data_IF_263926161650
#
_entry.id   IF_263926161650
#
_cell.length_a   1.000
_cell.length_b   1.000
_cell.length_c   1.000
_cell.angle_alpha   90.00
_cell.angle_beta   90.00
_cell.angle_gamma   90.00
#
_symmetry.space_group_name_H-M   'P 1'
#
loop_
_entity.id
_entity.type
_entity.pdbx_description
1 polymer ?
#
# COMPACT_ATOMS: atom_id res chain seq x y z
N UNK A 1 1.30 2.59 -32.36
CA UNK A 1 2.76 2.61 -31.98
C UNK A 1 3.56 1.68 -32.46
N UNK A 2 4.71 2.74 -32.51
CA UNK A 2 5.88 1.72 -33.67
C UNK A 2 6.87 0.89 -33.03
N UNK A 3 6.39 0.65 -31.98
CA UNK A 3 6.86 -1.47 -31.32
C UNK A 3 8.18 -0.47 -30.69
N UNK A 4 8.70 0.70 -30.65
CA UNK A 4 10.17 1.04 -30.17
C UNK A 4 10.56 1.04 -28.46
N UNK A 5 11.32 0.05 -28.23
CA UNK A 5 11.32 0.10 -26.95
C UNK A 5 11.49 1.42 -26.08
N UNK A 6 10.70 1.57 -24.60
CA UNK A 6 10.84 2.73 -23.98
C UNK A 6 11.09 2.37 -22.78
N UNK A 7 11.38 3.45 -21.92
CA UNK A 7 11.26 2.88 -20.32
C UNK A 7 10.48 3.73 -19.57
N UNK A 8 9.55 3.79 -18.97
CA UNK A 8 8.56 4.10 -17.86
C UNK A 8 9.09 3.92 -16.19
N UNK A 9 8.75 4.46 -15.27
CA UNK A 9 8.25 4.31 -14.06
C UNK A 9 6.50 3.31 -14.02
N UNK A 10 6.85 2.44 -13.55
CA UNK A 10 5.55 1.33 -13.81
C UNK A 10 5.06 0.65 -11.96
N UNK A 11 4.29 1.38 -11.81
CA UNK A 11 3.38 0.86 -10.29
C UNK A 11 3.37 -1.00 -10.72
N UNK A 12 3.80 -1.54 -10.09
CA UNK A 12 3.61 -3.12 -10.40
C UNK A 12 3.69 -4.03 -9.08
N UNK A 13 3.01 -4.80 -9.11
CA UNK A 13 3.55 -5.97 -7.70
C UNK A 13 4.61 -6.39 -7.68
N UNK A 14 5.36 -6.26 -6.38
CA UNK A 14 6.46 -6.66 -6.17
C UNK A 14 6.78 -8.07 -5.93
N UNK A 15 7.10 -8.95 -7.57
CA UNK A 15 7.33 -10.22 -7.40
C UNK A 15 8.45 -10.41 -7.69
N UNK A 16 9.39 -10.14 -6.75
CA UNK A 16 10.92 -10.70 -7.06
C UNK A 16 12.09 -9.55 -7.80
N UNK A 17 11.33 -8.01 -7.57
CA UNK A 17 11.67 -6.88 -8.28
C UNK A 17 12.41 -5.67 -7.08
N UNK A 18 11.94 -5.58 -6.10
CA UNK A 18 12.53 -5.06 -4.36
C UNK A 18 12.78 -6.26 -3.84
N UNK A 19 14.29 -6.66 -3.71
CA UNK A 19 13.94 -7.91 -2.80
C UNK A 19 13.63 -7.96 -0.87
N UNK A 20 14.00 -6.27 -0.63
CA UNK A 20 13.76 -6.27 0.56
C UNK A 20 12.22 -5.56 1.37
N UNK A 21 11.68 -5.80 0.21
CA UNK A 21 9.99 -5.53 0.63
C UNK A 21 8.86 -6.52 0.46
N UNK A 22 7.70 -6.80 0.68
CA UNK A 22 6.45 -7.55 0.61
C UNK A 22 6.37 -7.94 -0.72
N UNK A 23 6.22 -9.17 -1.04
CA UNK A 23 6.38 -9.05 -2.61
C UNK A 23 4.70 -8.96 -2.74
N UNK A 24 3.58 -8.67 -1.68
CA UNK A 24 2.06 -8.30 -2.01
C UNK A 24 2.22 -6.29 -2.48
N UNK A 25 3.76 -5.90 -2.06
CA UNK A 25 3.18 -4.48 -2.04
C UNK A 25 3.29 -3.88 -3.48
N UNK A 26 2.80 -2.93 -3.91
CA UNK A 26 2.77 -2.10 -4.74
C UNK A 26 3.91 -1.67 -5.07
N UNK A 27 4.60 -1.15 -5.61
CA UNK A 27 6.17 -0.81 -6.12
C UNK A 27 6.19 0.34 -7.27
N UNK A 28 6.76 0.74 -7.93
CA UNK A 28 7.32 1.96 -8.61
C UNK A 28 8.49 1.17 -8.72
N UNK A 29 8.96 0.88 -9.89
CA UNK A 29 10.24 0.42 -10.62
C UNK A 29 10.35 0.75 -12.21
N UNK A 30 11.49 0.80 -12.38
CA UNK A 30 11.98 0.90 -13.92
C UNK A 30 11.06 -0.31 -14.72
N UNK A 31 10.12 0.13 -16.06
CA UNK A 31 9.55 -0.99 -16.46
C UNK A 31 10.24 -0.46 -18.05
N UNK A 32 10.53 -1.51 -18.65
CA UNK A 32 10.69 -1.57 -20.07
C UNK A 32 9.34 -1.65 -20.85
N UNK A 33 8.87 -1.20 -22.09
CA UNK A 33 7.85 -1.37 -22.65
C UNK A 33 8.09 -1.00 -23.99
N UNK A 34 7.51 -2.79 -24.69
CA UNK A 34 7.89 -2.71 -26.17
C UNK A 34 6.98 -3.51 -27.36
N UNK A 35 6.59 -3.93 -27.87
CA UNK A 35 5.50 -4.58 -28.56
C UNK A 35 5.45 -5.43 -28.02
N UNK A 36 5.68 -6.15 -26.73
CA UNK A 36 5.40 -7.35 -26.31
C UNK A 36 4.93 -6.63 -24.95
N UNK A 37 4.38 -6.08 -24.79
CA UNK A 37 3.87 -5.50 -23.72
C UNK A 37 5.15 -4.57 -22.60
N UNK A 38 4.99 -4.58 -21.13
CA UNK A 38 5.33 -3.80 -20.00
C UNK A 38 6.13 -4.89 -19.23
N UNK A 39 7.17 -4.87 -19.16
CA UNK A 39 8.76 -5.58 -18.23
C UNK A 39 8.97 -4.59 -17.11
N UNK A 40 8.86 -5.35 -15.78
CA UNK A 40 8.83 -4.09 -14.76
C UNK A 40 10.94 -5.24 -14.75
N UNK A 41 11.56 -4.20 -14.40
CA UNK A 41 12.99 -4.58 -14.10
C UNK A 41 13.16 -5.05 -12.45
N UNK A 42 14.30 -5.64 -12.52
CA UNK A 42 14.66 -6.16 -10.74
C UNK A 42 15.33 -5.21 -10.37
N UNK A 43 14.94 -4.78 -9.23
CA UNK A 43 15.70 -3.93 -8.68
C UNK A 43 16.95 -3.81 -8.12
N UNK A 44 16.77 -5.20 -6.99
CA UNK A 44 18.03 -5.52 -5.39
C UNK A 44 16.97 -5.10 -4.44
N UNK A 45 17.83 -4.73 -3.48
CA UNK A 45 17.98 -4.30 -2.14
C UNK A 45 18.18 -2.83 -2.19
N UNK A 46 16.51 -2.42 -1.06
CA UNK A 46 17.01 -0.54 -1.24
C UNK A 46 17.76 -0.72 0.02
N UNK A 47 18.44 0.55 0.39
CA UNK A 47 18.95 0.98 1.22
C UNK A 47 17.77 0.92 2.45
N UNK A 48 18.48 0.40 3.81
CA UNK A 48 18.15 -0.44 4.93
C UNK A 48 17.01 1.01 5.63
N UNK A 49 17.12 2.29 5.41
CA UNK A 49 16.49 3.43 5.68
C UNK A 49 15.50 3.56 4.85
N UNK A 50 15.71 3.66 3.73
CA UNK A 50 14.35 3.36 2.09
C UNK A 50 13.54 2.50 2.42
N UNK A 51 14.05 1.13 2.34
CA UNK A 51 12.89 0.30 3.14
C UNK A 51 12.21 0.43 4.01
N UNK A 52 13.07 0.70 5.42
CA UNK A 52 12.04 0.94 6.35
C UNK A 52 10.89 2.28 6.25
N UNK A 53 11.37 3.55 5.13
CA UNK A 53 10.30 4.62 4.99
C UNK A 53 9.68 3.79 4.52
N UNK A 54 9.68 3.03 3.28
CA UNK A 54 8.36 2.56 2.70
C UNK A 54 7.40 1.57 2.88
N UNK A 55 8.03 0.99 4.14
CA UNK A 55 7.39 -0.10 5.17
C UNK A 55 6.24 0.81 5.84
N UNK A 56 6.68 1.78 6.35
CA UNK A 56 5.34 2.74 7.15
C UNK A 56 4.37 2.86 6.28
N UNK A 57 4.35 2.77 5.18
CA UNK A 57 3.23 3.43 4.42
C UNK A 57 2.69 1.80 3.44
N UNK A 58 3.72 0.63 3.36
CA UNK A 58 3.22 -0.61 3.17
C UNK A 58 2.98 -0.85 4.10
N UNK A 59 2.28 -1.20 5.15
CA UNK A 59 2.04 -1.56 6.40
C UNK A 59 0.50 -0.99 6.20
N UNK A 60 0.09 -0.19 6.46
CA UNK A 60 -0.89 0.99 5.80
C UNK A 60 -2.12 0.37 4.67
N UNK A 61 -1.28 -0.01 3.22
CA UNK A 61 -2.13 -0.42 2.51
C UNK A 61 -2.12 -1.53 2.40
N UNK A 62 -1.24 -2.63 3.15
CA UNK A 62 -1.71 -4.08 3.68
C UNK A 62 -2.50 -4.26 4.12
N UNK A 63 -2.82 -3.33 5.05
CA UNK A 63 -3.86 -3.46 6.41
C UNK A 63 -5.57 -3.33 6.03
N UNK A 64 -5.29 -2.07 4.73
CA UNK A 64 -6.44 -1.50 4.39
C UNK A 64 -6.93 -2.76 3.38
N UNK A 65 -5.97 -3.45 2.67
CA UNK A 65 -6.44 -4.35 1.56
C UNK A 65 -7.04 -5.48 2.57
N UNK A 66 -6.38 -6.24 3.64
CA UNK A 66 -7.00 -7.17 4.23
C UNK A 66 -8.46 -6.92 5.01
N UNK A 67 -8.51 -5.51 5.55
CA UNK A 67 -9.68 -5.12 5.52
C UNK A 67 -11.00 -5.06 4.95
N UNK A 68 -10.45 -4.70 2.94
CA UNK A 68 -11.50 -4.92 2.47
C UNK A 68 -11.46 -6.52 1.95
N UNK A 69 -10.95 -7.56 2.23
CA UNK A 69 -11.19 -8.62 2.10
C UNK A 69 -12.17 -8.91 3.06
N UNK A 70 -11.40 -8.81 4.34
CA UNK A 70 -12.31 -9.70 5.74
C UNK A 70 -13.27 -9.01 6.43
N UNK A 71 -13.48 -8.24 5.46
CA UNK A 71 -14.19 -7.19 6.21
C UNK A 71 -14.49 -7.12 8.13
N UNK A 72 -13.18 -7.21 8.49
CA UNK A 72 -12.88 -6.67 9.78
C UNK A 72 -12.18 -5.80 10.28
N UNK A 73 -12.63 -5.02 10.92
CA UNK A 73 -12.93 -3.77 11.58
C UNK A 73 -11.50 -3.57 12.57
N UNK A 74 -11.19 -4.33 12.66
CA UNK A 74 -9.29 -4.28 13.71
C UNK A 74 -8.94 -4.06 12.17
N UNK A 75 -9.05 -4.47 11.62
CA UNK A 75 -7.93 -4.06 10.15
C UNK A 75 -8.07 -2.80 10.19
N UNK A 76 -8.87 -2.06 10.07
CA UNK A 76 -9.08 -0.57 9.86
C UNK A 76 -8.26 0.33 10.71
N UNK A 77 -9.16 -0.33 12.36
CA UNK A 77 -8.48 0.21 13.42
C UNK A 77 -6.63 0.47 13.13
N UNK A 78 -6.06 -1.01 13.26
CA UNK A 78 -4.31 -0.93 12.84
C UNK A 78 -3.83 -0.27 11.99
N UNK A 79 -4.38 -0.30 10.25
CA UNK A 79 -4.25 0.73 9.40
C UNK A 79 -3.70 2.21 10.20
N UNK A 80 -5.28 2.77 10.35
CA UNK A 80 -5.10 3.79 10.99
C UNK A 80 -3.94 4.25 12.20
N UNK A 81 -4.25 3.28 12.92
CA UNK A 81 -3.02 3.33 14.06
C UNK A 81 -1.69 3.61 13.79
N UNK A 82 -1.12 2.30 12.92
CA UNK A 82 -0.20 2.27 12.18
C UNK A 82 0.21 3.82 10.64
N UNK A 83 -0.42 4.32 10.36
CA UNK A 83 -0.78 5.58 9.29
C UNK A 83 0.77 6.53 9.87
N UNK A 84 1.48 6.84 9.61
CA UNK A 84 2.45 7.84 10.24
C UNK A 84 2.64 9.46 10.31
N UNK A 85 1.22 9.58 9.80
CA UNK A 85 0.90 11.08 10.39
C UNK A 85 -0.43 11.13 11.14
N UNK A 86 -1.40 10.35 11.16
CA UNK A 86 -2.42 10.13 12.26
C UNK A 86 -1.78 9.07 13.66
N UNK A 87 -0.52 8.75 13.65
CA UNK A 87 -0.42 8.01 15.05
C UNK A 87 0.68 8.99 14.99
N UNK A 88 1.54 9.94 14.58
CA UNK A 88 2.07 11.16 15.01
C UNK A 88 1.22 12.21 16.06
N UNK A 89 0.27 12.74 15.15
CA UNK A 89 -1.37 13.54 15.73
C UNK A 89 -2.16 12.87 16.72
N UNK A 90 -2.17 11.53 17.00
CA UNK A 90 -3.68 11.26 17.54
C UNK A 90 -2.94 10.27 18.35
N UNK A 91 -3.75 10.25 20.17
CA UNK A 91 -3.30 9.28 20.55
C UNK A 91 -4.57 7.95 19.88
N UNK A 92 -4.36 6.75 20.95
CA UNK A 92 -4.88 5.43 20.55
C UNK A 92 -6.66 5.38 20.18
N UNK A 93 -6.96 5.93 21.73
CA UNK A 93 -8.47 6.15 21.90
C UNK A 93 -9.23 6.78 20.84
N UNK A 94 -8.64 8.25 20.63
CA UNK A 94 -8.75 9.28 19.75
C UNK A 94 -8.92 8.46 17.98
N UNK A 95 -7.88 7.76 17.76
CA UNK A 95 -7.80 7.28 16.70
C UNK A 95 -9.14 6.70 16.28
N UNK A 96 -9.24 5.50 17.10
CA UNK A 96 -10.54 4.79 17.39
C UNK A 96 -11.36 5.05 17.02
N UNK A 97 -11.98 6.43 17.52
CA UNK A 97 -13.30 7.25 17.63
C UNK A 97 -13.45 7.85 16.17
N UNK A 98 -12.26 8.23 15.78
CA UNK A 98 -12.22 9.12 14.45
C UNK A 98 -12.69 7.97 13.36
N UNK A 99 -12.11 6.94 13.69
CA UNK A 99 -12.14 5.42 12.69
C UNK A 99 -14.26 5.25 12.34
N UNK A 100 -14.60 4.74 14.29
CA UNK A 100 -15.97 4.94 14.05
C UNK A 100 -16.97 6.02 14.19
N UNK A 101 -16.48 6.93 13.75
CA UNK A 101 -16.92 8.16 13.82
C UNK A 101 -17.41 8.48 12.10
N UNK A 102 -16.03 8.02 11.42
CA UNK A 102 -15.53 8.08 9.44
C UNK A 102 -16.65 6.98 9.28
N UNK A 103 -16.61 5.87 9.59
CA UNK A 103 -17.46 4.31 9.21
C UNK A 103 -19.02 4.76 9.18
N UNK A 104 -19.67 5.42 10.52
CA UNK A 104 -20.92 6.33 11.09
C UNK A 104 -21.34 6.71 9.81
N UNK A 105 -20.09 7.96 9.70
CA UNK A 105 -20.53 9.23 8.56
C UNK A 105 -20.00 8.21 6.86
N UNK A 106 -19.64 7.69 7.06
CA UNK A 106 -19.87 6.83 5.46
C UNK A 106 -21.17 6.05 5.00
N UNK A 107 -21.89 5.54 6.22
CA UNK A 107 -22.81 4.80 6.47
C UNK A 107 -22.94 3.70 4.90
N UNK A 108 -24.11 4.53 4.02
CA UNK A 108 -24.34 2.30 3.27
C UNK A 108 -23.10 2.98 1.85
N UNK A 109 -22.55 3.72 1.97
CA UNK A 109 -20.79 3.65 0.80
C UNK A 109 -20.08 2.48 1.41
N UNK A 110 -20.22 2.58 2.21
CA UNK A 110 -19.15 1.16 2.89
C UNK A 110 -19.77 0.23 3.30
N UNK A 111 -19.16 -1.28 3.22
CA UNK A 111 -19.52 -2.55 3.57
C UNK A 111 -19.56 -2.21 4.66
N UNK A 112 -20.75 -3.43 5.50
CA UNK A 112 -21.05 -3.80 6.97
C UNK A 112 -19.86 -4.66 7.61
N UNK A 113 -18.73 -3.91 8.20
CA UNK A 113 -17.55 -4.26 8.72
C UNK A 113 -17.95 -4.94 9.96
N UNK A 114 -17.56 -6.12 10.72
CA UNK A 114 -17.32 -7.25 11.93
C UNK A 114 -16.11 -7.23 12.66
#
# INVERSE_FOLDING_TARGET
TTGNPYQIGGNVLNKGLIDNLPAEACVEVPCLVNGYGVHPCHVGDLPVQCAAMNMTNINVQLLTIEAAKTLKKDHIYQAAMLDPHTGSELDIDTIKKMVDDLIEAHGDYLPKYI
#
